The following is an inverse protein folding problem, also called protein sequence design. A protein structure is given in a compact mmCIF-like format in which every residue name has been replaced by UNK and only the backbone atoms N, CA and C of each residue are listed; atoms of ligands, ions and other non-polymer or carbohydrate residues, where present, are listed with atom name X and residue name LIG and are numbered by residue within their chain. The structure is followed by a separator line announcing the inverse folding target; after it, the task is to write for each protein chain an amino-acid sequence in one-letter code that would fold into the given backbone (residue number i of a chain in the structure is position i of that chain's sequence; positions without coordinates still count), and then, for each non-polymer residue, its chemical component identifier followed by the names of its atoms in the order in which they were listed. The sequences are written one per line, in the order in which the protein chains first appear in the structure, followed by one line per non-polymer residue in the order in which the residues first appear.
data_IF_637362357555
#
_entry.id   IF_637362357555
#
_cell.length_a   1.000
_cell.length_b   1.000
_cell.length_c   1.000
_cell.angle_alpha   90.00
_cell.angle_beta   90.00
_cell.angle_gamma   90.00
#
_symmetry.space_group_name_H-M   'P 1'
#
loop_
_entity.id
_entity.type
_entity.pdbx_description
1 polymer ?
#
# COMPACT_ATOMS: atom_id res chain seq x y z
N UNK A 1 16.19 -50.80 -41.82
CA UNK A 1 15.73 -49.18 -40.91
C UNK A 1 14.82 -49.64 -39.81
N UNK A 2 15.07 -49.34 -38.76
CA UNK A 2 14.13 -50.24 -37.77
C UNK A 2 13.16 -49.31 -37.92
N UNK A 3 12.04 -49.12 -37.52
CA UNK A 3 10.49 -48.78 -37.25
C UNK A 3 10.48 -47.70 -36.39
N UNK A 4 10.09 -46.73 -36.40
CA UNK A 4 9.91 -44.96 -35.13
C UNK A 4 8.54 -45.79 -34.47
N UNK A 5 8.55 -46.64 -33.06
CA UNK A 5 7.15 -47.12 -32.42
C UNK A 5 7.45 -45.44 -31.82
N UNK A 6 5.68 -44.95 -31.56
CA UNK A 6 5.84 -43.74 -30.43
C UNK A 6 6.12 -44.07 -29.05
N UNK A 7 6.60 -43.09 -28.61
CA UNK A 7 6.98 -43.48 -27.10
C UNK A 7 5.66 -42.99 -26.36
N UNK A 8 4.98 -43.44 -25.66
CA UNK A 8 3.96 -43.47 -24.60
C UNK A 8 4.09 -42.22 -23.63
N UNK A 9 3.08 -41.14 -23.80
CA UNK A 9 3.23 -39.81 -22.86
C UNK A 9 3.28 -40.88 -21.93
N UNK A 10 4.01 -39.83 -20.37
CA UNK A 10 4.28 -39.97 -19.45
C UNK A 10 2.81 -39.64 -18.85
N UNK A 11 2.28 -39.82 -17.47
CA UNK A 11 1.19 -39.07 -17.12
C UNK A 11 1.38 -37.75 -16.21
N UNK A 12 2.23 -37.32 -15.93
CA UNK A 12 2.77 -36.46 -15.67
C UNK A 12 2.80 -35.39 -16.51
N UNK A 13 2.36 -34.94 -17.55
CA UNK A 13 2.12 -33.93 -18.63
C UNK A 13 0.73 -33.02 -18.87
N UNK A 14 -0.32 -34.19 -17.77
CA UNK A 14 -1.67 -33.78 -18.45
C UNK A 14 -1.85 -32.25 -17.24
N UNK A 15 -1.06 -31.59 -16.31
CA UNK A 15 -1.69 -30.71 -15.52
C UNK A 15 -2.03 -29.21 -15.69
N UNK A 16 -1.12 -29.17 -16.99
CA UNK A 16 -1.18 -27.56 -18.01
C UNK A 16 -2.20 -27.94 -19.66
N UNK A 17 -2.88 -28.72 -19.48
CA UNK A 17 -3.93 -29.23 -20.67
C UNK A 17 -5.08 -27.75 -20.64
N UNK A 18 -5.42 -26.98 -19.66
CA UNK A 18 -6.40 -25.80 -20.15
C UNK A 18 -5.90 -24.60 -20.25
N UNK A 19 -4.71 -24.07 -20.18
CA UNK A 19 -5.14 -22.79 -20.48
C UNK A 19 -4.40 -22.36 -21.94
N UNK A 20 -4.82 -22.29 -23.05
CA UNK A 20 -4.73 -22.12 -24.16
C UNK A 20 -3.90 -20.98 -24.29
N UNK A 21 -2.78 -20.73 -24.94
CA UNK A 21 -2.28 -19.09 -25.24
C UNK A 21 -3.16 -18.22 -25.42
N UNK A 22 -3.00 -17.07 -24.98
CA UNK A 22 -4.01 -15.99 -25.27
C UNK A 22 -3.78 -15.34 -26.64
N UNK A 23 -4.36 -15.71 -27.51
CA UNK A 23 -3.98 -14.65 -28.67
C UNK A 23 -4.76 -13.30 -28.66
N UNK A 24 -3.67 -12.76 -29.78
CA UNK A 24 -4.18 -10.87 -30.13
C UNK A 24 -5.67 -11.11 -30.25
N UNK A 25 -5.73 -11.52 -31.44
CA UNK A 25 -7.28 -12.06 -32.16
C UNK A 25 -8.49 -12.32 -31.22
N UNK A 26 -8.17 -13.04 -30.57
CA UNK A 26 -8.93 -13.69 -29.26
C UNK A 26 -9.12 -12.60 -28.38
N UNK A 27 -8.19 -11.81 -27.84
CA UNK A 27 -8.98 -10.97 -27.34
C UNK A 27 -9.71 -9.59 -27.78
N UNK A 28 -9.23 -9.39 -29.10
CA UNK A 28 -10.17 -8.58 -29.90
C UNK A 28 -11.53 -9.00 -29.88
N UNK A 29 -11.35 -10.37 -30.41
CA UNK A 29 -13.47 -10.41 -30.67
C UNK A 29 -13.75 -10.45 -29.01
N UNK A 30 -13.38 -10.70 -28.14
CA UNK A 30 -13.65 -10.74 -26.81
C UNK A 30 -14.10 -9.25 -26.31
N UNK A 31 -13.28 -8.07 -27.02
CA UNK A 31 -13.65 -6.95 -26.78
C UNK A 31 -15.01 -6.17 -27.83
N UNK A 32 -14.90 -6.57 -28.54
CA UNK A 32 -15.69 -6.10 -29.73
C UNK A 32 -16.06 -6.81 -30.62
N UNK A 33 -15.94 -8.20 -30.56
CA UNK A 33 -16.67 -9.20 -31.68
C UNK A 33 -18.19 -9.50 -31.79
N UNK A 34 -18.71 -10.15 -32.78
CA UNK A 34 -19.61 -9.90 -33.21
C UNK A 34 -20.41 -11.32 -32.32
N UNK A 35 -19.73 -11.97 -31.25
CA UNK A 35 -20.77 -12.35 -29.89
C UNK A 35 -20.36 -11.82 -28.43
N UNK A 36 -19.79 -10.67 -28.12
CA UNK A 36 -19.66 -9.72 -27.47
C UNK A 36 -21.19 -9.64 -26.83
N UNK A 37 -21.66 -9.53 -25.43
CA UNK A 37 -22.36 -9.30 -24.97
C UNK A 37 -22.69 -7.80 -24.38
N UNK A 38 -23.64 -7.57 -25.00
CA UNK A 38 -24.56 -6.13 -24.71
C UNK A 38 -24.13 -5.68 -23.55
N UNK A 39 -24.42 -3.92 -23.07
CA UNK A 39 -24.43 -3.27 -21.79
C UNK A 39 -22.90 -3.96 -20.80
N UNK A 40 -22.05 -4.06 -21.67
CA UNK A 40 -20.56 -4.33 -20.93
C UNK A 40 -19.73 -2.76 -20.83
N UNK A 41 -18.98 -2.89 -19.24
CA UNK A 41 -18.03 -1.64 -19.29
C UNK A 41 -16.75 -2.75 -18.97
N UNK A 42 -15.75 -2.17 -19.64
CA UNK A 42 -14.47 -3.68 -19.62
C UNK A 42 -13.45 -2.00 -18.90
N UNK A 43 -12.61 -2.82 -18.06
CA UNK A 43 -11.86 -1.36 -17.51
C UNK A 43 -10.07 -2.24 -18.00
N UNK A 44 -9.40 -1.51 -18.42
CA UNK A 44 -7.93 -2.27 -18.37
C UNK A 44 -6.71 -1.49 -17.87
N UNK A 45 -5.72 -1.93 -17.45
CA UNK A 45 -5.12 -1.25 -17.14
C UNK A 45 -3.35 -1.59 -17.57
N UNK A 46 -2.16 -0.63 -17.38
CA UNK A 46 -1.33 -1.03 -17.92
C UNK A 46 -0.14 0.08 -18.12
N UNK A 47 1.16 -0.40 -17.76
CA UNK A 47 2.31 0.63 -16.86
C UNK A 47 2.72 1.00 -18.40
N UNK A 48 2.44 0.50 -19.10
CA UNK A 48 3.29 0.52 -20.51
C UNK A 48 2.38 1.06 -21.55
N UNK A 49 1.66 1.98 -21.81
CA UNK A 49 0.70 2.73 -22.94
C UNK A 49 1.00 2.68 -23.93
N UNK A 50 2.27 3.07 -24.15
CA UNK A 50 2.96 3.30 -25.69
C UNK A 50 3.47 1.85 -26.23
N UNK A 51 2.99 0.42 -25.66
CA UNK A 51 3.85 -0.53 -26.10
C UNK A 51 2.18 -1.14 -26.48
N UNK A 52 0.93 -0.32 -25.84
CA UNK A 52 -0.06 -0.68 -26.64
C UNK A 52 -0.26 -0.50 -28.17
N UNK A 53 -0.64 -1.73 -28.73
CA UNK A 53 -0.82 -2.01 -30.13
C UNK A 53 -2.05 -0.75 -30.77
N UNK A 54 -1.90 0.08 -31.52
CA UNK A 54 -3.44 1.05 -32.11
C UNK A 54 -4.44 0.46 -32.00
N UNK A 55 -4.56 -1.01 -32.88
CA UNK A 55 -5.94 -1.78 -32.93
C UNK A 55 -6.69 -1.64 -31.59
N UNK A 56 -5.81 -2.00 -30.66
CA UNK A 56 -6.53 -1.96 -28.78
C UNK A 56 -7.41 -0.96 -28.58
N UNK A 57 -6.49 0.36 -28.85
CA UNK A 57 -6.62 1.62 -28.52
C UNK A 57 -8.27 2.14 -29.45
N UNK A 58 -8.60 1.92 -30.25
CA UNK A 58 -9.37 2.20 -31.15
C UNK A 58 -10.84 3.18 -30.86
N UNK A 59 -11.80 3.86 -30.82
CA UNK A 59 -13.06 4.01 -30.48
C UNK A 59 -13.65 3.09 -30.57
N UNK A 60 -15.08 2.26 -29.80
CA UNK A 60 -15.52 1.53 -29.52
C UNK A 60 -14.82 0.33 -28.48
N UNK A 61 -13.24 0.23 -28.70
CA UNK A 61 -12.62 -0.71 -27.87
C UNK A 61 -12.21 -0.05 -26.71
N UNK A 62 -11.64 1.00 -26.58
CA UNK A 62 -11.02 2.44 -25.65
C UNK A 62 -11.49 3.56 -25.45
N UNK A 63 -12.26 3.92 -25.23
CA UNK A 63 -12.96 5.54 -25.42
C UNK A 63 -12.51 6.28 -24.42
N UNK A 64 -12.27 6.05 -23.18
CA UNK A 64 -11.63 6.40 -21.73
C UNK A 64 -10.38 6.13 -21.47
N UNK A 65 -9.63 6.60 -21.31
CA UNK A 65 -8.14 6.78 -21.19
C UNK A 65 -8.08 7.88 -19.75
N UNK A 66 -7.20 7.12 -18.54
CA UNK A 66 -7.01 7.96 -17.36
C UNK A 66 -5.71 7.54 -17.22
N UNK A 67 -4.56 8.71 -16.69
CA UNK A 67 -3.48 8.55 -16.52
C UNK A 67 -3.38 9.02 -14.60
N UNK A 68 -3.04 7.45 -13.94
CA UNK A 68 -2.68 7.53 -12.77
C UNK A 68 -1.28 7.69 -12.57
N UNK A 69 -1.04 8.88 -12.51
CA UNK A 69 0.53 9.23 -11.92
C UNK A 69 0.66 8.78 -10.14
N UNK A 70 2.12 9.68 -10.19
CA UNK A 70 2.27 9.80 -8.49
C UNK A 70 1.54 10.67 -8.06
N UNK A 71 1.38 10.63 -6.70
CA UNK A 71 0.61 10.88 -5.45
C UNK A 71 0.61 12.75 -5.44
N UNK A 72 -0.12 13.23 -5.82
CA UNK A 72 -0.24 14.92 -5.85
C UNK A 72 -0.41 15.11 -4.21
N UNK A 73 -0.24 16.54 -3.84
CA UNK A 73 -0.30 17.04 -2.43
C UNK A 73 -1.61 16.98 -1.96
N UNK A 74 -2.46 17.55 -2.93
CA UNK A 74 -4.05 17.00 -2.49
C UNK A 74 -4.53 15.68 -1.93
N UNK A 75 -3.57 14.56 -2.74
CA UNK A 75 -4.04 13.42 -2.20
C UNK A 75 -3.46 13.01 -1.31
N UNK A 76 -2.07 13.41 -0.96
CA UNK A 76 -1.68 12.78 0.46
C UNK A 76 -2.35 13.83 1.48
N UNK A 77 -2.86 14.98 1.63
CA UNK A 77 -3.28 15.77 2.29
C UNK A 77 -4.44 14.59 2.96
N UNK A 78 -5.36 14.12 1.64
CA UNK A 78 -6.79 13.52 1.45
C UNK A 78 -6.74 12.23 2.52
N UNK A 79 -5.20 11.66 1.67
CA UNK A 79 -5.00 9.95 2.50
C UNK A 79 -4.68 10.51 4.21
N UNK A 80 -4.12 11.01 4.55
CA UNK A 80 -3.78 11.84 5.88
C UNK A 80 -5.01 12.06 7.01
N UNK A 81 -6.10 13.01 6.14
CA UNK A 81 -7.65 12.90 6.63
C UNK A 81 -8.10 11.86 6.99
N UNK A 82 -8.12 10.90 5.98
CA UNK A 82 -8.55 9.53 6.21
C UNK A 82 -8.40 8.63 6.60
N UNK A 83 -6.91 8.38 7.33
CA UNK A 83 -6.21 7.51 7.95
C UNK A 83 -6.45 8.16 9.28
N UNK A 84 -6.06 9.70 9.98
CA UNK A 84 -5.79 10.19 10.86
C UNK A 84 -6.98 10.87 11.09
N UNK A 85 -8.30 10.89 11.49
CA UNK A 85 -9.53 11.27 11.41
C UNK A 85 -10.02 12.62 12.79
N UNK A 86 -8.86 11.97 13.65
CA UNK A 86 -8.47 13.20 14.94
C UNK A 86 -7.70 14.00 14.84
N UNK A 87 -6.71 13.66 13.90
CA UNK A 87 -5.58 15.04 13.88
C UNK A 87 -5.55 15.69 12.47
N UNK A 88 -6.66 16.09 11.71
CA UNK A 88 -6.94 16.81 10.08
C UNK A 88 -6.15 17.87 10.54
N UNK A 89 -5.59 18.70 11.32
CA UNK A 89 -4.44 19.83 11.62
C UNK A 89 -3.07 19.57 11.36
N UNK A 90 -2.49 18.44 10.95
CA UNK A 90 -1.55 17.69 10.73
C UNK A 90 -1.20 17.45 9.19
N UNK A 91 -2.53 17.11 8.41
CA UNK A 91 -2.84 16.86 6.94
C UNK A 91 -1.89 17.83 5.94
N UNK A 92 -1.84 19.05 5.89
CA UNK A 92 -1.22 20.06 5.54
C UNK A 92 0.50 20.05 5.80
N UNK A 93 0.74 20.24 6.97
CA UNK A 93 2.37 19.89 7.25
C UNK A 93 2.72 18.50 6.84
N UNK A 94 1.82 17.08 6.40
CA UNK A 94 2.37 16.43 5.99
C UNK A 94 2.60 16.58 4.35
N UNK A 95 1.60 16.64 4.17
CA UNK A 95 1.46 16.89 2.46
C UNK A 95 2.78 17.45 2.29
N UNK A 96 3.21 19.00 2.92
CA UNK A 96 3.81 19.85 2.21
C UNK A 96 5.22 19.14 2.72
N UNK A 97 5.49 18.56 3.66
CA UNK A 97 6.95 18.01 3.42
C UNK A 97 7.22 16.87 2.88
N UNK A 98 6.02 15.75 1.88
CA UNK A 98 6.00 15.15 0.83
C UNK A 98 6.35 15.89 -0.30
N UNK A 99 5.98 17.35 -0.36
CA UNK A 99 5.50 17.70 -1.72
C UNK A 99 6.99 17.62 -2.61
N UNK A 100 6.82 17.39 -3.82
CA UNK A 100 7.90 17.07 -4.95
C UNK A 100 8.94 15.77 -4.62
N UNK A 101 8.06 14.96 -3.51
CA UNK A 101 9.11 13.84 -3.29
C UNK A 101 7.99 12.41 -4.58
N UNK A 102 8.70 11.81 -5.28
CA UNK A 102 7.76 10.84 -6.19
C UNK A 102 7.45 9.58 -5.57
N UNK A 103 6.23 9.60 -4.68
CA UNK A 103 5.67 8.72 -3.95
C UNK A 103 4.59 8.17 -4.95
N UNK A 104 4.07 6.75 -4.96
CA UNK A 104 3.07 6.32 -4.86
C UNK A 104 2.09 6.56 -3.71
N UNK A 105 0.69 6.53 -4.45
CA UNK A 105 -0.53 6.38 -3.35
C UNK A 105 0.34 4.89 -2.42
N UNK A 106 0.56 4.09 -2.71
CA UNK A 106 0.98 2.51 -1.76
C UNK A 106 1.86 2.85 -1.05
N UNK A 107 2.79 3.69 -1.66
CA UNK A 107 4.01 4.02 -0.90
C UNK A 107 3.67 4.82 0.50
N UNK A 108 2.97 5.53 0.52
CA UNK A 108 2.33 6.47 1.19
C UNK A 108 1.15 5.53 2.27
N UNK A 109 0.91 4.80 1.69
CA UNK A 109 -0.64 3.86 2.60
C UNK A 109 0.41 2.97 3.36
N UNK A 110 1.67 2.10 2.79
CA UNK A 110 2.55 1.46 3.68
C UNK A 110 2.96 1.79 4.83
N UNK A 111 3.55 3.51 4.41
CA UNK A 111 4.19 4.15 5.39
C UNK A 111 3.36 4.65 7.04
N UNK A 112 1.91 4.67 6.55
CA UNK A 112 1.11 4.62 7.99
C UNK A 112 1.03 3.70 8.59
N UNK A 113 0.72 2.95 8.06
CA UNK A 113 0.62 1.24 8.30
C UNK A 113 1.87 1.01 9.54
N UNK A 114 3.01 1.64 9.39
CA UNK A 114 3.96 1.54 10.65
C UNK A 114 3.51 2.98 11.44
N UNK A 115 2.56 3.24 11.52
CA UNK A 115 2.18 4.25 12.68
C UNK A 115 0.28 4.43 13.18
N UNK A 116 0.08 3.65 12.94
CA UNK A 116 -1.78 3.33 12.86
C UNK A 116 -2.40 3.98 13.53
N UNK A 117 -2.00 4.29 14.62
CA UNK A 117 -2.65 5.10 15.72
C UNK A 117 -1.98 6.23 16.21
N UNK A 118 -0.72 6.36 15.55
CA UNK A 118 0.53 7.30 15.86
C UNK A 118 0.93 9.05 15.14
N UNK A 119 -0.72 9.47 14.98
CA UNK A 119 -0.39 10.50 13.55
C UNK A 119 0.95 11.41 14.12
N UNK A 120 1.65 11.70 15.08
CA UNK A 120 2.61 12.34 15.65
C UNK A 120 4.03 12.06 15.09
N UNK A 121 4.19 10.74 15.48
CA UNK A 121 5.19 9.82 14.92
C UNK A 121 5.70 9.96 13.40
N UNK A 122 3.55 9.73 13.14
CA UNK A 122 3.99 9.66 11.43
C UNK A 122 4.40 11.11 10.80
N UNK A 123 4.34 12.29 11.56
CA UNK A 123 4.52 13.04 11.05
C UNK A 123 5.93 13.78 11.32
N UNK A 124 6.85 13.06 12.64
CA UNK A 124 8.00 13.41 12.84
C UNK A 124 9.18 12.79 11.95
N UNK A 125 8.65 11.80 11.65
CA UNK A 125 9.29 10.63 10.98
C UNK A 125 9.38 10.82 9.17
N UNK A 126 8.27 11.42 8.73
CA UNK A 126 8.01 11.46 7.55
C UNK A 126 9.17 12.24 6.48
N UNK A 127 9.71 12.66 7.23
CA UNK A 127 11.35 13.37 6.49
C UNK A 127 12.26 12.42 6.09
N UNK A 128 12.69 11.86 7.00
CA UNK A 128 13.52 10.67 6.77
C UNK A 128 13.05 9.60 5.76
N UNK A 129 11.76 9.55 5.63
CA UNK A 129 10.69 8.69 4.78
C UNK A 129 10.93 9.02 3.57
N UNK A 130 10.94 10.47 3.41
CA UNK A 130 10.93 10.86 1.99
C UNK A 130 12.21 10.71 1.30
N UNK A 131 13.15 11.44 2.64
CA UNK A 131 15.18 11.13 1.72
C UNK A 131 15.28 9.80 1.75
N UNK A 132 14.78 8.54 2.35
CA UNK A 132 14.92 7.22 1.80
C UNK A 132 14.39 6.96 0.48
N UNK A 133 13.09 7.35 0.39
CA UNK A 133 12.89 7.21 -1.21
C UNK A 133 13.13 7.71 -2.34
N UNK A 134 14.13 9.26 -2.10
CA UNK A 134 14.75 10.00 -3.25
C UNK A 134 16.27 8.74 -3.11
N UNK A 135 16.73 8.58 -2.02
CA UNK A 135 18.19 7.67 -2.07
C UNK A 135 18.15 6.22 -2.98
N UNK A 136 16.61 5.95 -2.52
CA UNK A 136 16.77 4.59 -3.25
C UNK A 136 16.80 4.67 -4.87
N UNK A 137 15.94 5.55 -5.15
CA UNK A 137 15.31 5.86 -6.88
C UNK A 137 16.78 6.26 -7.31
N UNK A 138 17.70 6.57 -6.67
CA UNK A 138 18.86 7.43 -7.46
C UNK A 138 20.18 5.57 -7.90
N UNK A 139 19.98 5.11 -8.72
CA UNK A 139 20.85 3.65 -8.95
C UNK A 139 22.62 4.80 -9.95
N UNK A 140 23.12 4.73 -9.26
CA UNK A 140 24.36 5.04 -9.39
C UNK A 140 25.47 5.96 -8.22
N UNK A 141 26.08 5.76 -7.63
CA UNK A 141 27.15 5.91 -6.57
C UNK A 141 27.07 5.02 -5.57
N UNK A 142 27.62 3.75 -5.34
CA UNK A 142 27.48 2.79 -4.59
C UNK A 142 29.26 3.42 -4.08
N UNK A 143 29.29 4.20 -2.95
CA UNK A 143 30.38 3.98 -1.90
C UNK A 143 30.13 2.92 -1.34
N UNK A 144 30.97 2.10 -1.48
CA UNK A 144 31.02 0.68 -0.34
C UNK A 144 32.20 1.22 0.84
N UNK A 145 31.57 1.39 1.73
CA UNK A 145 31.91 1.05 3.34
C UNK A 145 30.84 -0.18 3.64
N UNK A 146 31.09 -1.46 3.52
CA UNK A 146 31.10 -2.61 4.05
C UNK A 146 31.02 -2.30 5.50
N UNK A 147 29.86 -2.54 6.39
CA UNK A 147 30.07 -3.41 7.57
C UNK A 147 28.56 -2.96 8.26
N UNK A 148 27.73 -4.31 8.72
CA UNK A 148 27.31 -4.47 9.71
C UNK A 148 25.39 -3.58 9.64
N UNK A 149 24.92 -4.31 9.68
CA UNK A 149 23.63 -4.97 10.47
C UNK A 149 22.02 -4.93 9.87
N UNK A 150 21.89 -5.93 9.07
CA UNK A 150 20.29 -6.52 9.72
C UNK A 150 19.20 -5.85 10.32
N UNK A 151 18.13 -6.14 9.27
CA UNK A 151 16.55 -5.93 9.81
C UNK A 151 16.42 -5.25 11.33
N UNK A 152 15.67 -4.55 11.13
CA UNK A 152 14.59 -4.15 12.20
C UNK A 152 14.29 -2.49 11.77
N UNK A 153 12.84 -2.53 11.64
CA UNK A 153 12.49 -0.35 12.06
C UNK A 153 12.30 -0.79 13.61
N UNK A 154 12.52 0.27 13.98
CA UNK A 154 12.86 0.62 15.77
C UNK A 154 11.37 0.27 16.18
N UNK A 155 11.64 -0.79 17.35
CA UNK A 155 10.82 -1.43 18.24
C UNK A 155 10.77 -0.22 19.20
N UNK A 156 9.33 -0.08 19.23
CA UNK A 156 8.87 0.94 20.69
C UNK A 156 9.51 0.20 21.83
N UNK A 157 10.59 1.65 22.69
CA UNK A 157 10.78 0.98 23.85
C UNK A 157 9.53 0.80 24.95
N UNK A 158 9.90 0.06 25.62
CA UNK A 158 9.16 -0.49 26.94
C UNK A 158 9.53 0.23 27.89
N UNK A 159 8.93 1.41 28.43
CA UNK A 159 9.34 2.22 29.87
C UNK A 159 8.32 1.65 30.95
N UNK A 160 9.40 0.90 31.67
CA UNK A 160 8.97 0.06 32.97
C UNK A 160 9.31 0.85 34.24
N UNK A 161 8.51 1.52 34.93
CA UNK A 161 8.82 1.49 36.13
C UNK A 161 9.83 1.65 37.36
N UNK A 162 9.94 2.78 38.15
CA UNK A 162 10.40 2.56 39.31
C UNK A 162 9.70 3.86 40.24
N UNK A 163 8.41 3.54 40.76
CA UNK A 163 8.55 2.87 42.39
C UNK A 163 8.85 4.25 43.76
N UNK A 164 7.96 4.34 44.14
CA UNK A 164 7.65 4.60 45.89
C UNK A 164 6.34 5.23 46.43
N UNK A 165 5.68 4.60 46.96
CA UNK A 165 5.94 3.75 48.11
C UNK A 165 4.92 3.61 49.11
N UNK A 166 5.00 2.31 49.81
CA UNK A 166 3.91 2.04 50.70
C UNK A 166 3.44 2.76 52.12
N UNK A 167 2.20 3.24 52.35
CA UNK A 167 2.00 3.46 54.40
C UNK A 167 0.74 2.70 54.70
N UNK A 168 0.54 2.08 55.37
CA UNK A 168 -0.74 0.97 55.66
C UNK A 168 -0.89 1.80 57.17
N UNK A 169 -2.41 2.19 57.58
CA UNK A 169 -2.78 2.47 58.70
C UNK A 169 -4.35 3.28 58.73
N UNK A 170 -5.40 2.21 58.91
CA UNK A 170 -6.69 2.05 60.07
C UNK A 170 -6.16 3.05 60.46
N UNK A 171 -7.90 3.43 60.28
CA UNK A 171 -8.67 3.93 61.30
C UNK A 171 -10.07 3.74 61.34
N UNK A 172 -10.52 3.14 61.88
CA UNK A 172 -12.59 2.67 61.85
C UNK A 172 -12.49 3.78 63.38
N UNK A 173 -13.71 4.04 63.38
CA UNK A 173 -15.26 4.30 63.93
C UNK A 173 -15.17 5.88 63.95
N UNK A 174 -16.51 6.65 63.60
CA UNK A 174 -17.61 6.73 64.62
C UNK A 174 -18.78 7.45 63.92
N UNK A 175 -19.82 7.37 64.20
CA UNK A 175 -20.99 7.77 64.41
C UNK A 175 -21.87 8.49 63.04
N UNK A 176 -22.78 7.80 63.00
CA UNK A 176 -24.43 8.10 63.20
C UNK A 176 -25.20 9.24 63.14
N UNK A 177 -26.77 9.40 62.61
CA UNK A 177 -26.71 10.41 62.60
C UNK A 177 -27.16 11.84 62.12
N UNK A 178 -27.88 12.33 61.52
CA UNK A 178 -29.06 12.24 60.95
C UNK A 178 -30.07 13.78 60.46
N UNK A 179 -30.61 13.87 60.16
CA UNK A 179 -31.85 14.89 59.66
C UNK A 179 -31.74 16.08 59.30
N UNK A 180 -32.22 16.26 57.89
CA UNK A 180 -33.09 17.18 57.15
C UNK A 180 -32.76 18.87 57.26
N UNK A 181 -32.86 18.93 56.14
CA UNK A 181 -33.72 20.71 55.97
C UNK A 181 -33.04 21.04 55.00
N UNK A 182 -34.13 21.32 53.68
CA UNK A 182 -34.26 22.65 52.56
C UNK A 182 -34.95 22.26 51.74
#
# INVERSE_FOLDING_TARGET
LPEYEPSEKSPADSRHQGIRPMTFSGLLNALDGVGSTEERLVFMTTNRPSFLPPVLVRPGRVDVKVHVGLATREQMRRMFVRFYPDAIEWAEEFARKLEGTPLSLADIQGYFLFFKNDPEGCLENVGEFADRVINSQRPGMVEEKAASSTSTLPTKRDGGTSQAAEEKGRDASSMSAAATAG
#
